data_IF_943734615465
#
_entry.id   IF_943734615465
#
_cell.length_a   1.000
_cell.length_b   1.000
_cell.length_c   1.000
_cell.angle_alpha   90.00
_cell.angle_beta   90.00
_cell.angle_gamma   90.00
#
_symmetry.space_group_name_H-M   'P 1'
#
loop_
_entity.id
_entity.type
_entity.pdbx_description
1 polymer ?
#
# COMPACT_ATOMS: atom_id res chain seq x y z
N UNK A 1 -11.38 22.64 15.00
CA UNK A 1 -9.79 22.32 15.05
C UNK A 1 -9.14 22.63 13.46
N UNK A 2 -7.84 23.32 13.48
CA UNK A 2 -7.45 23.00 11.63
C UNK A 2 -6.54 22.05 11.71
N UNK A 3 -6.66 21.04 10.52
CA UNK A 3 -5.47 20.12 10.26
C UNK A 3 -4.39 20.45 10.28
N UNK A 4 -3.22 20.42 10.77
CA UNK A 4 -1.51 20.56 10.29
C UNK A 4 -0.95 19.98 9.31
N UNK A 5 -1.95 19.22 7.76
CA UNK A 5 -1.72 18.78 7.28
C UNK A 5 -2.13 19.18 6.01
N UNK A 6 -3.34 19.50 6.19
CA UNK A 6 -4.43 19.88 5.19
C UNK A 6 -4.81 22.06 5.22
N UNK A 7 -4.48 22.26 6.46
CA UNK A 7 -5.06 23.29 6.59
C UNK A 7 -6.50 23.65 6.83
N UNK A 8 -7.08 22.63 6.20
CA UNK A 8 -9.06 22.95 6.75
C UNK A 8 -9.00 22.95 7.93
N UNK A 9 -10.43 23.33 8.42
CA UNK A 9 -10.99 23.55 9.74
C UNK A 9 -11.77 22.28 10.14
N UNK A 10 -11.91 21.33 11.00
CA UNK A 10 -12.90 20.68 11.49
C UNK A 10 -13.21 20.62 12.95
N UNK A 11 -14.15 19.93 13.37
CA UNK A 11 -15.01 20.09 14.29
C UNK A 11 -14.11 19.54 15.35
N UNK A 12 -13.28 18.35 15.39
CA UNK A 12 -12.68 17.07 15.40
C UNK A 12 -11.34 17.02 14.61
N UNK A 13 -10.44 16.10 15.36
CA UNK A 13 -9.28 15.72 14.59
C UNK A 13 -9.20 13.98 14.67
N UNK A 14 -9.64 13.34 14.17
CA UNK A 14 -9.82 12.11 14.56
C UNK A 14 -8.51 11.21 14.07
N UNK A 15 -7.84 11.22 13.21
CA UNK A 15 -6.39 10.43 13.00
C UNK A 15 -5.02 10.96 13.88
N UNK A 16 -4.04 10.19 14.29
CA UNK A 16 -3.08 10.07 14.71
C UNK A 16 -2.18 10.11 13.83
N UNK A 17 -1.16 10.83 13.17
CA UNK A 17 -0.27 11.12 12.08
C UNK A 17 0.66 9.74 12.00
N UNK A 18 1.14 8.80 11.01
CA UNK A 18 1.92 7.80 11.17
C UNK A 18 3.19 8.29 10.46
N UNK A 19 3.69 9.44 10.53
CA UNK A 19 4.72 9.48 10.20
C UNK A 19 5.54 10.13 11.63
N UNK A 20 4.91 10.76 12.46
CA UNK A 20 5.58 11.02 13.20
C UNK A 20 4.85 10.56 14.83
N UNK A 21 3.75 9.37 14.90
CA UNK A 21 2.57 8.60 16.24
C UNK A 21 2.59 9.98 17.29
N UNK A 22 2.39 11.50 17.13
CA UNK A 22 1.88 12.31 18.09
C UNK A 22 1.29 13.45 17.30
N UNK A 23 0.89 13.87 16.23
CA UNK A 23 0.60 14.77 15.29
C UNK A 23 -1.13 14.11 14.80
N UNK A 24 -1.95 15.01 15.73
CA UNK A 24 -3.20 14.92 15.64
C UNK A 24 -3.58 15.19 13.92
N UNK A 25 -4.34 14.76 12.76
CA UNK A 25 -5.10 14.89 11.70
C UNK A 25 -6.15 14.87 11.47
N UNK A 26 -6.87 15.28 10.52
CA UNK A 26 -8.19 14.94 9.85
C UNK A 26 -8.00 13.68 9.92
N UNK A 27 -9.30 12.83 9.26
CA UNK A 27 -9.13 11.65 8.28
C UNK A 27 -8.92 11.25 7.28
N UNK A 28 -9.26 12.28 6.52
CA UNK A 28 -9.08 11.65 4.92
C UNK A 28 -7.49 12.29 5.00
N UNK A 29 -6.11 13.32 5.57
CA UNK A 29 -5.21 12.83 5.69
C UNK A 29 -4.80 12.03 6.76
N UNK A 30 -4.92 11.33 7.37
CA UNK A 30 -5.23 9.86 7.72
C UNK A 30 -4.76 8.66 7.06
N UNK A 31 -6.05 8.92 6.08
CA UNK A 31 -6.49 7.62 5.10
C UNK A 31 -5.46 7.68 3.97
N UNK A 32 -4.88 9.24 3.53
CA UNK A 32 -4.09 9.08 2.58
C UNK A 32 -2.48 8.76 3.36
N UNK A 33 -2.22 9.09 4.47
CA UNK A 33 -0.63 8.47 4.79
C UNK A 33 -0.88 6.72 5.02
N UNK A 34 -2.13 6.63 5.48
CA UNK A 34 -2.05 5.04 5.22
C UNK A 34 -1.90 4.30 4.45
N UNK A 35 -2.39 4.78 2.89
CA UNK A 35 -2.28 4.65 1.57
C UNK A 35 -0.37 5.04 0.86
N UNK A 36 -0.18 6.01 1.54
CA UNK A 36 1.21 6.71 1.03
C UNK A 36 2.48 5.43 1.81
N UNK A 37 1.50 4.99 3.17
CA UNK A 37 2.95 4.01 3.65
C UNK A 37 2.57 2.55 3.53
N UNK A 38 1.46 2.07 2.27
CA UNK A 38 1.76 0.88 1.70
C UNK A 38 2.49 0.83 0.98
N UNK A 39 3.34 -0.57 0.19
CA UNK A 39 4.58 -0.15 -0.28
C UNK A 39 4.07 0.05 -1.83
N UNK A 40 4.54 1.12 -2.24
CA UNK A 40 4.61 0.79 -3.55
C UNK A 40 5.28 -0.37 -4.53
N UNK A 41 4.31 -1.31 -4.86
CA UNK A 41 5.29 -2.39 -5.81
C UNK A 41 5.45 -3.21 -4.88
N UNK A 42 4.63 -3.85 -3.92
CA UNK A 42 5.00 -4.90 -3.14
C UNK A 42 5.28 -6.11 -4.31
N UNK A 43 4.34 -6.16 -5.04
CA UNK A 43 5.25 -7.48 -5.95
C UNK A 43 5.95 -6.43 -7.35
N UNK A 44 7.15 -7.05 -7.90
CA UNK A 44 7.92 -6.55 -8.84
C UNK A 44 6.58 -7.60 -9.86
N UNK A 45 6.77 -7.03 -10.70
CA UNK A 45 5.95 -7.42 -12.40
C UNK A 45 6.09 -9.05 -12.81
N UNK A 46 7.62 -9.49 -12.57
CA UNK A 46 7.52 -10.92 -12.34
C UNK A 46 6.77 -11.58 -11.02
N UNK A 47 6.94 -11.07 -10.05
CA UNK A 47 6.06 -11.45 -8.85
C UNK A 47 4.65 -11.45 -8.88
N UNK A 48 4.35 -10.54 -9.71
CA UNK A 48 2.56 -10.18 -10.46
C UNK A 48 2.44 -11.60 -10.97
N UNK A 49 3.25 -11.83 -12.03
CA UNK A 49 3.11 -12.65 -13.14
C UNK A 49 3.22 -13.90 -12.31
N UNK A 50 4.30 -14.18 -11.31
CA UNK A 50 4.09 -15.44 -10.55
C UNK A 50 2.84 -15.90 -10.01
N UNK A 51 2.89 -15.45 -9.28
CA UNK A 51 0.95 -15.50 -8.64
C UNK A 51 -0.20 -16.02 -9.44
N UNK A 52 0.32 -15.23 -11.05
CA UNK A 52 -0.98 -15.43 -11.96
C UNK A 52 -0.91 -16.39 -12.34
N UNK A 53 0.19 -17.17 -12.88
CA UNK A 53 0.37 -18.31 -13.24
C UNK A 53 0.36 -19.18 -12.44
N UNK A 54 0.84 -19.22 -11.14
CA UNK A 54 0.94 -20.70 -10.02
C UNK A 54 -1.19 -20.39 -9.59
N UNK A 55 -1.98 -19.30 -9.85
CA UNK A 55 -3.56 -19.50 -9.74
C UNK A 55 -3.84 -20.46 -11.00
N UNK A 56 -2.92 -20.80 -11.88
CA UNK A 56 -3.77 -21.54 -12.65
C UNK A 56 -3.69 -23.08 -12.85
N UNK A 57 -3.18 -23.37 -11.59
CA UNK A 57 -2.93 -24.96 -11.28
C UNK A 57 -1.69 -25.10 -11.92
N UNK A 58 -1.24 -25.31 -13.33
CA UNK A 58 -0.83 -25.74 -14.44
C UNK A 58 1.12 -26.20 -13.53
N UNK A 59 1.32 -27.16 -13.51
CA UNK A 59 2.62 -27.53 -13.35
C UNK A 59 3.27 -27.21 -13.97
N UNK A 60 3.21 -27.30 -15.62
CA UNK A 60 4.16 -27.13 -16.42
C UNK A 60 4.07 -25.64 -16.82
N UNK A 61 3.25 -24.69 -16.91
CA UNK A 61 3.23 -23.21 -16.70
C UNK A 61 4.32 -22.90 -15.83
N UNK A 62 4.20 -23.23 -14.17
CA UNK A 62 4.78 -22.93 -13.10
C UNK A 62 6.46 -23.28 -13.52
N UNK A 63 7.18 -24.85 -13.86
CA UNK A 63 8.34 -25.00 -14.54
C UNK A 63 8.98 -24.10 -15.41
N UNK A 64 7.95 -23.63 -16.28
CA UNK A 64 8.45 -22.83 -17.25
C UNK A 64 9.14 -21.18 -16.79
N UNK A 65 8.15 -20.72 -16.36
CA UNK A 65 8.14 -19.70 -15.24
C UNK A 65 9.37 -19.81 -14.53
N UNK A 66 9.77 -20.53 -14.16
CA UNK A 66 10.89 -20.48 -12.76
C UNK A 66 12.30 -20.85 -13.54
N UNK A 67 12.08 -21.86 -14.98
CA UNK A 67 13.44 -22.17 -15.62
C UNK A 67 13.80 -20.50 -16.44
N UNK A 68 12.94 -19.72 -16.91
CA UNK A 68 12.90 -18.49 -18.32
C UNK A 68 13.34 -17.26 -16.51
N UNK A 69 13.35 -17.59 -14.97
CA UNK A 69 13.59 -16.34 -14.45
C UNK A 69 14.38 -16.88 -13.19
N UNK A 70 15.24 -17.82 -13.58
CA UNK A 70 16.33 -18.43 -12.75
C UNK A 70 17.93 -17.71 -13.21
#
# INVERSE_FOLDING_TARGET
MKCPRCGRSFERLLALSRIDNKTMICDECGTMEALEGLPNGILTPQERIRISVAATGDKWAMGNFNAAHN
#
